data_IF_416594367565
#
_entry.id   IF_416594367565
#
_cell.length_a   1.000
_cell.length_b   1.000
_cell.length_c   1.000
_cell.angle_alpha   90.00
_cell.angle_beta   90.00
_cell.angle_gamma   90.00
#
_symmetry.space_group_name_H-M   'P 1'
#
loop_
_entity.id
_entity.type
_entity.pdbx_description
1 polymer ?
#
# COMPACT_ATOMS: atom_id res chain seq x y z
N UNK A 1 6.49 -5.81 -8.38
CA UNK A 1 5.18 -6.31 -9.01
C UNK A 1 3.98 -6.11 -7.60
N UNK A 2 3.82 -5.10 -7.50
CA UNK A 2 3.05 -4.25 -6.70
C UNK A 2 1.67 -3.60 -6.80
N UNK A 3 1.71 -3.90 -8.75
CA UNK A 3 0.35 -2.74 -9.36
C UNK A 3 -1.17 -3.96 -9.31
N UNK A 4 -1.17 -5.10 -8.03
CA UNK A 4 -2.19 -5.86 -8.00
C UNK A 4 -2.70 -5.85 -7.15
N UNK A 5 -2.21 -5.33 -5.66
CA UNK A 5 -2.67 -5.78 -4.25
C UNK A 5 -4.28 -5.33 -4.38
N UNK A 6 -5.06 -6.36 -3.73
CA UNK A 6 -6.45 -5.54 -3.91
C UNK A 6 -7.37 -5.65 -2.75
N UNK A 7 -7.93 -4.28 -3.21
CA UNK A 7 -8.92 -3.39 -1.16
C UNK A 7 -9.56 -4.63 -0.74
N UNK A 8 -8.95 -4.29 0.62
CA UNK A 8 -9.77 -4.92 1.93
C UNK A 8 -10.01 -3.97 2.87
N UNK A 9 -11.32 -3.52 3.92
CA UNK A 9 -11.60 -2.89 4.88
C UNK A 9 -10.81 -3.50 6.07
N UNK A 10 -10.55 -4.96 6.02
CA UNK A 10 -10.11 -5.63 7.26
C UNK A 10 -8.55 -6.42 6.42
N UNK A 11 -8.00 -5.51 5.67
CA UNK A 11 -6.43 -5.80 4.85
C UNK A 11 -5.36 -5.83 6.07
N UNK A 12 -4.81 -7.04 5.53
CA UNK A 12 -3.72 -7.57 5.87
C UNK A 12 -2.59 -6.54 5.87
N UNK A 13 -2.46 -5.93 5.10
CA UNK A 13 -1.47 -5.16 4.78
C UNK A 13 -1.83 -3.32 5.16
N UNK A 14 -0.99 -2.38 5.47
CA UNK A 14 -0.99 -1.13 5.11
C UNK A 14 0.34 -0.36 4.28
N UNK A 15 -0.13 0.53 4.24
CA UNK A 15 0.85 1.39 3.19
C UNK A 15 1.66 2.44 4.47
N UNK A 16 3.01 2.45 4.44
CA UNK A 16 4.25 3.33 5.14
C UNK A 16 4.78 4.06 4.18
N UNK A 17 4.81 5.34 4.47
CA UNK A 17 5.73 6.64 4.09
C UNK A 17 7.43 6.21 4.25
N UNK A 18 8.54 5.86 3.60
CA UNK A 18 9.73 6.02 4.21
C UNK A 18 10.54 6.85 3.81
N UNK A 19 11.16 8.11 4.00
CA UNK A 19 11.70 8.95 3.34
C UNK A 19 13.56 8.12 3.14
N UNK A 20 13.97 8.10 1.65
CA UNK A 20 15.20 7.24 2.22
C UNK A 20 15.91 8.79 1.32
N UNK A 21 16.76 9.29 2.08
CA UNK A 21 17.98 10.53 1.57
C UNK A 21 16.82 11.48 1.06
N UNK A 22 16.84 11.82 0.12
CA UNK A 22 16.07 13.09 -0.97
C UNK A 22 14.49 12.33 -1.41
N UNK A 23 14.61 10.81 -1.37
CA UNK A 23 13.50 10.23 -2.01
C UNK A 23 12.43 9.70 -0.85
N UNK A 24 11.05 10.02 -1.28
CA UNK A 24 10.04 9.58 -0.17
C UNK A 24 9.51 8.25 -1.44
N UNK A 25 9.89 6.89 -0.38
CA UNK A 25 8.76 5.64 -1.09
C UNK A 25 7.90 5.15 0.03
N UNK A 26 6.89 4.38 -0.86
CA UNK A 26 5.76 4.51 -0.09
C UNK A 26 5.76 2.49 -0.07
N UNK A 27 5.74 1.89 0.89
CA UNK A 27 5.99 0.70 1.23
C UNK A 27 4.58 0.14 1.36
N UNK A 28 4.34 -1.62 1.28
CA UNK A 28 3.74 -1.88 1.51
C UNK A 28 4.00 -2.94 2.98
N UNK A 29 3.16 -2.73 3.80
CA UNK A 29 3.57 -3.18 5.08
C UNK A 29 2.89 -4.26 5.88
N UNK A 30 2.78 -5.93 6.04
CA UNK A 30 2.30 -6.59 7.01
C UNK A 30 1.70 -5.82 8.89
N UNK A 31 0.50 -5.68 8.79
CA UNK A 31 -0.19 -5.58 10.07
C UNK A 31 -0.04 -6.68 10.85
N UNK A 32 -0.39 -8.22 10.29
CA UNK A 32 0.13 -8.85 10.92
C UNK A 32 0.56 -10.30 10.27
N UNK A 33 0.74 -11.64 10.98
CA UNK A 33 1.15 -12.74 9.91
C UNK A 33 0.20 -13.02 8.65
N UNK A 34 0.73 -13.17 7.73
CA UNK A 34 0.09 -13.71 6.17
C UNK A 34 0.47 -14.94 6.06
N UNK A 35 -1.02 -15.53 5.91
CA UNK A 35 -0.23 -17.31 5.74
C UNK A 35 0.03 -17.86 4.16
N UNK A 36 0.09 -18.71 3.89
CA UNK A 36 0.37 -19.40 2.85
C UNK A 36 -1.12 -18.97 2.31
N UNK A 37 -0.94 -19.03 0.76
CA UNK A 37 -2.28 -18.88 0.24
C UNK A 37 -3.27 -17.88 0.20
N UNK A 38 -2.88 -17.12 2.02
CA UNK A 38 -3.61 -15.75 1.83
C UNK A 38 -3.72 -14.92 1.23
N UNK A 39 -4.80 -13.58 0.21
CA UNK A 39 -4.68 -12.76 -0.77
C UNK A 39 -4.17 -11.25 0.09
N UNK A 40 -2.89 -11.31 -0.65
CA UNK A 40 -2.23 -9.71 0.39
C UNK A 40 -3.24 -8.93 -0.14
N UNK A 41 -3.69 -7.84 0.68
CA UNK A 41 -4.88 -6.80 0.59
C UNK A 41 -4.22 -5.70 1.36
N UNK A 42 -5.07 -4.43 0.67
CA UNK A 42 -4.28 -2.81 1.62
C UNK A 42 -5.67 -2.36 1.67
N UNK A 43 -5.85 -1.64 2.62
CA UNK A 43 -6.73 -0.43 3.09
C UNK A 43 -6.20 0.65 2.41
N UNK A 44 -7.51 0.96 0.64
CA UNK A 44 -7.21 2.61 0.65
C UNK A 44 -8.00 3.22 0.90
N UNK A 45 -8.89 3.60 2.03
CA UNK A 45 -9.09 4.86 3.06
C UNK A 45 -8.40 4.48 4.57
N UNK A 46 -7.46 4.22 4.36
CA UNK A 46 -6.33 4.57 5.62
C UNK A 46 -6.09 6.25 5.76
N UNK A 47 -7.14 6.26 6.94
CA UNK A 47 -7.03 8.26 7.43
C UNK A 47 -5.52 8.76 7.18
N UNK A 48 -4.75 7.88 7.83
CA UNK A 48 -3.43 8.32 8.24
C UNK A 48 -2.37 8.33 6.97
N UNK A 49 -3.34 7.91 5.59
CA UNK A 49 -2.22 8.99 4.62
C UNK A 49 -3.07 9.65 3.92
N UNK A 50 -3.12 10.63 4.03
CA UNK A 50 -4.14 11.89 3.43
C UNK A 50 -2.80 12.35 2.06
N UNK A 51 -3.51 11.96 1.11
CA UNK A 51 -3.17 12.88 -0.47
C UNK A 51 -2.42 11.82 -0.93
N UNK A 52 -0.81 11.58 -0.23
CA UNK A 52 0.26 10.81 -0.80
C UNK A 52 -0.43 9.61 -1.24
N UNK A 53 -1.05 9.02 -0.86
CA UNK A 53 -1.08 7.50 -0.95
C UNK A 53 -2.53 7.44 -1.91
N UNK A 54 -3.09 8.37 -1.99
CA UNK A 54 -4.27 8.42 -3.72
C UNK A 54 -3.14 8.84 -4.20
N UNK A 55 -2.08 9.70 -4.39
CA UNK A 55 -0.72 9.95 -5.80
C UNK A 55 -0.34 8.87 -5.10
N UNK A 56 -0.12 8.11 -4.57
CA UNK A 56 1.04 6.68 -5.01
C UNK A 56 -0.17 5.96 -5.64
N UNK A 57 -1.28 5.70 -5.34
CA UNK A 57 -2.18 4.14 -5.61
C UNK A 57 -2.52 4.71 -7.30
N UNK A 58 -2.46 6.50 -7.78
CA UNK A 58 -2.92 6.86 -9.47
C UNK A 58 -1.63 6.65 -9.58
N UNK A 59 -0.47 6.22 -9.31
CA UNK A 59 1.17 6.32 -10.29
C UNK A 59 1.22 4.97 -10.36
N UNK A 60 0.71 4.12 -9.49
CA UNK A 60 0.39 2.73 -9.73
C UNK A 60 -0.06 2.27 -10.42
N UNK A 61 -1.67 2.83 -10.61
CA UNK A 61 -3.12 2.12 -11.53
C UNK A 61 -2.41 3.20 -12.83
N UNK A 62 -1.32 4.50 -13.18
CA UNK A 62 -1.29 5.14 -13.95
C UNK A 62 -0.02 5.16 -14.96
N UNK A 63 1.01 3.81 -14.70
CA UNK A 63 2.45 3.82 -15.13
C UNK A 63 2.15 2.40 -16.02
N UNK A 64 2.43 2.83 -17.35
CA UNK A 64 2.02 1.89 -18.81
C UNK A 64 2.96 0.85 -18.41
#
# INVERSE_FOLDING_TARGET
MTRMLNHSCDAACHFVEMINRANVVVMVVAKRTIEEGEEVTVDYVDPWFGDMVRIALYWFDNLP
#
